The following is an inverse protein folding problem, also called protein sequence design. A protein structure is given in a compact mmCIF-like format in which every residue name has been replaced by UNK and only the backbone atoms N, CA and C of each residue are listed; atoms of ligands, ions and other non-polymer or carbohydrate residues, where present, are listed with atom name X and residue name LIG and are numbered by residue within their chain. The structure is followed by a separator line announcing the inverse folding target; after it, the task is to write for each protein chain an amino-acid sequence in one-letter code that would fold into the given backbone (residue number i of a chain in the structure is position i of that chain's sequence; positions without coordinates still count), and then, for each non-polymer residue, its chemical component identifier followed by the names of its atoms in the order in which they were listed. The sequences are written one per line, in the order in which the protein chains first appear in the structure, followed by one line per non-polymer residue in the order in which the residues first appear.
data_IF_249969564830
#
_entry.id   IF_249969564830
#
_cell.length_a   1.000
_cell.length_b   1.000
_cell.length_c   1.000
_cell.angle_alpha   90.00
_cell.angle_beta   90.00
_cell.angle_gamma   90.00
#
_symmetry.space_group_name_H-M   'P 1'
#
loop_
_entity.id
_entity.type
_entity.pdbx_description
1 polymer ?
#
# COMPACT_ATOMS: atom_id res chain seq x y z
N UNK A 1 1.99 17.82 3.28
CA UNK A 1 3.43 16.90 2.81
C UNK A 1 3.65 16.44 3.60
N UNK A 2 3.59 15.41 4.29
CA UNK A 2 4.33 14.50 5.81
C UNK A 2 6.03 14.07 5.42
N UNK A 3 6.19 14.61 6.47
CA UNK A 3 7.95 14.73 6.65
C UNK A 3 8.11 13.13 6.54
N UNK A 4 9.42 13.45 5.45
CA UNK A 4 9.83 11.42 5.56
C UNK A 4 10.01 10.76 7.00
N UNK A 5 9.53 9.72 6.46
CA UNK A 5 9.23 8.60 8.02
C UNK A 5 10.22 8.39 8.13
N UNK A 6 10.54 8.55 10.12
CA UNK A 6 11.82 8.21 10.37
C UNK A 6 11.25 6.75 11.13
N UNK A 7 12.51 5.91 10.86
CA UNK A 7 12.50 4.42 11.06
C UNK A 7 12.40 4.78 13.00
N UNK A 8 11.38 3.46 13.47
CA UNK A 8 10.85 3.23 14.77
C UNK A 8 12.11 2.64 15.55
N UNK A 9 12.93 1.94 14.48
CA UNK A 9 14.14 0.91 15.42
C UNK A 9 15.17 2.16 15.64
N UNK A 10 15.86 2.25 14.13
CA UNK A 10 17.02 3.42 14.33
C UNK A 10 17.17 4.70 14.38
N UNK A 11 16.07 5.26 14.42
CA UNK A 11 15.80 6.31 14.21
C UNK A 11 16.48 7.43 13.34
N UNK A 12 16.50 6.57 12.28
CA UNK A 12 16.63 7.45 10.99
C UNK A 12 15.86 7.57 10.00
N UNK A 13 16.29 8.45 8.93
CA UNK A 13 15.15 8.70 7.78
C UNK A 13 15.29 7.31 6.81
N UNK A 14 13.70 6.83 6.44
CA UNK A 14 13.38 6.07 5.51
C UNK A 14 13.09 6.23 4.34
N UNK A 15 13.53 5.71 3.33
CA UNK A 15 13.82 5.47 1.93
C UNK A 15 12.48 5.23 1.24
N UNK A 16 12.23 6.24 0.31
CA UNK A 16 10.88 6.09 -0.05
C UNK A 16 11.07 4.98 -1.54
N UNK A 17 9.56 3.96 -1.50
CA UNK A 17 9.72 2.66 -2.08
C UNK A 17 8.28 2.61 -2.93
N UNK A 18 8.04 1.50 -3.52
CA UNK A 18 6.51 1.32 -4.07
C UNK A 18 6.57 -0.38 -4.00
N UNK A 19 5.30 -0.87 -3.20
CA UNK A 19 5.47 -2.16 -3.82
C UNK A 19 4.42 -3.02 -5.48
N UNK A 20 4.80 -3.49 -5.34
CA UNK A 20 4.12 -3.82 -6.88
C UNK A 20 3.04 -5.16 -7.16
N UNK A 21 1.88 -5.42 -6.73
CA UNK A 21 0.81 -7.08 -7.39
C UNK A 21 0.25 -6.69 -8.61
N UNK A 22 0.01 -7.89 -8.70
CA UNK A 22 -0.32 -8.12 -10.72
C UNK A 22 -2.03 -8.00 -10.33
N UNK A 23 -2.47 -7.61 -11.05
CA UNK A 23 -3.59 -6.71 -11.36
C UNK A 23 -4.47 -7.81 -12.74
N UNK A 24 -5.36 -7.53 -12.95
CA UNK A 24 -6.10 -8.75 -14.23
C UNK A 24 -5.29 -8.19 -15.20
N UNK A 25 -5.00 -9.33 -15.63
CA UNK A 25 -4.44 -9.73 -17.09
C UNK A 25 -3.19 -9.42 -16.66
N UNK A 26 -2.53 -9.77 -15.57
CA UNK A 26 -0.98 -9.51 -15.23
C UNK A 26 -0.76 -8.21 -14.94
N UNK A 27 -1.50 -7.62 -15.31
CA UNK A 27 -1.07 -5.91 -15.11
C UNK A 27 -0.75 -5.19 -13.90
N UNK A 28 0.61 -4.81 -13.69
CA UNK A 28 1.35 -4.21 -12.94
C UNK A 28 0.43 -2.91 -12.55
N UNK A 29 0.31 -3.45 -10.98
CA UNK A 29 -0.56 -2.57 -10.14
C UNK A 29 0.08 -1.75 -8.57
N UNK A 30 0.11 -0.63 -8.11
CA UNK A 30 0.33 -0.47 -6.96
C UNK A 30 -0.89 -0.74 -5.88
N UNK A 31 -0.67 -1.72 -4.85
CA UNK A 31 -1.40 -1.92 -3.69
C UNK A 31 -2.52 -1.08 -3.24
N UNK A 32 -3.51 -1.25 -2.47
CA UNK A 32 -4.25 -0.50 -2.46
C UNK A 32 -4.96 -0.38 -0.80
N UNK A 33 -4.79 0.09 0.45
CA UNK A 33 -5.46 -0.21 1.70
C UNK A 33 -7.31 -0.17 0.92
N UNK A 34 -8.01 -1.16 1.12
CA UNK A 34 -9.51 -0.80 1.14
C UNK A 34 -10.19 -0.92 2.63
N UNK A 35 -10.94 0.28 2.95
CA UNK A 35 -11.06 0.07 4.44
C UNK A 35 -12.63 -1.07 4.49
N UNK A 36 -12.72 -2.13 5.92
CA UNK A 36 -13.43 -2.77 5.92
C UNK A 36 -12.84 -4.08 5.96
N UNK A 37 -14.06 -5.21 6.04
CA UNK A 37 -13.80 -6.49 5.02
C UNK A 37 -14.02 -6.55 3.63
N UNK A 38 -13.37 -7.11 3.42
CA UNK A 38 -14.10 -7.84 1.86
C UNK A 38 -15.27 -8.09 1.71
N UNK A 39 -16.36 -7.39 0.59
CA UNK A 39 -16.97 -8.09 0.39
C UNK A 39 -17.08 -9.05 -1.02
N UNK A 40 -17.47 -10.47 -0.81
CA UNK A 40 -17.45 -11.13 -1.76
C UNK A 40 -18.04 -10.87 -3.11
N UNK A 41 -17.10 -10.69 -4.28
CA UNK A 41 -17.63 -10.59 -5.66
C UNK A 41 -18.27 -11.70 -6.25
N UNK A 42 -19.60 -11.82 -6.87
CA UNK A 42 -20.10 -13.02 -7.57
C UNK A 42 -18.98 -13.78 -8.87
N UNK A 43 -17.97 -13.10 -8.86
CA UNK A 43 -17.12 -12.86 -10.52
C UNK A 43 -15.92 -13.75 -9.97
N UNK A 44 -15.31 -12.85 -9.12
CA UNK A 44 -13.80 -12.90 -8.61
C UNK A 44 -13.69 -14.27 -7.40
N UNK A 45 -15.15 -13.95 -6.48
CA UNK A 45 -14.72 -14.17 -5.49
C UNK A 45 -14.19 -13.47 -4.62
N UNK A 46 -13.47 -12.62 -4.59
CA UNK A 46 -12.46 -11.53 -3.68
C UNK A 46 -13.42 -10.09 -3.57
N UNK A 47 -12.85 -8.92 -3.23
CA UNK A 47 -13.54 -7.67 -3.23
C UNK A 47 -14.16 -7.49 -4.26
N UNK A 48 -15.34 -6.94 -3.92
CA UNK A 48 -16.10 -6.19 -4.90
C UNK A 48 -14.77 -4.88 -5.34
N UNK A 49 -15.28 -4.56 -6.45
CA UNK A 49 -14.68 -3.75 -7.45
C UNK A 49 -14.75 -2.19 -6.70
N UNK A 50 -16.20 -1.74 -6.23
CA UNK A 50 -15.80 -0.90 -5.84
C UNK A 50 -14.93 -0.53 -4.44
N UNK A 51 -15.03 -1.62 -3.91
CA UNK A 51 -13.98 -1.34 -2.60
C UNK A 51 -12.68 -0.89 -3.30
N UNK A 52 -12.18 -1.95 -4.11
CA UNK A 52 -10.90 -1.43 -4.49
C UNK A 52 -10.88 -0.38 -5.01
N UNK A 53 -11.52 0.01 -5.82
CA UNK A 53 -11.96 1.29 -6.64
C UNK A 53 -11.83 2.59 -5.16
N UNK A 54 -12.42 2.50 -4.89
CA UNK A 54 -12.80 3.89 -3.30
C UNK A 54 -11.02 3.56 -2.37
N UNK A 55 -10.26 2.13 -2.63
CA UNK A 55 -9.18 2.03 -1.85
C UNK A 55 -8.44 3.07 -2.35
N UNK A 56 -7.27 3.53 -1.22
CA UNK A 56 -6.37 4.26 -1.16
C UNK A 56 -4.88 3.76 -1.54
N UNK A 57 -4.36 4.11 -2.72
CA UNK A 57 -2.87 3.27 -2.81
C UNK A 57 -1.95 3.79 -1.79
N UNK A 58 -0.80 2.41 -1.54
CA UNK A 58 -0.23 2.05 -0.75
C UNK A 58 1.16 2.92 -1.08
N UNK A 59 1.99 3.27 -0.43
CA UNK A 59 3.71 3.87 -0.38
C UNK A 59 3.86 2.99 0.66
N UNK A 60 5.11 2.89 0.35
CA UNK A 60 6.37 2.35 0.94
C UNK A 60 7.80 2.99 1.49
N UNK A 61 7.90 2.77 2.58
CA UNK A 61 9.28 3.26 2.84
C UNK A 61 10.06 2.44 3.86
N UNK A 62 11.49 2.00 3.52
CA UNK A 62 12.10 1.05 4.07
C UNK A 62 13.70 1.86 4.47
N UNK A 63 13.92 0.86 5.73
CA UNK A 63 14.97 1.73 6.49
C UNK A 63 16.28 1.32 6.11
N UNK A 64 17.27 1.87 5.56
CA UNK A 64 18.55 1.66 4.99
C UNK A 64 19.47 0.80 5.66
N UNK A 65 18.68 0.57 6.91
CA UNK A 65 20.09 0.15 8.10
C UNK A 65 19.45 -1.32 8.33
N UNK A 66 18.23 -1.60 9.10
CA UNK A 66 17.94 -2.24 9.64
C UNK A 66 16.49 -3.04 8.77
N UNK A 67 16.33 -2.50 7.50
CA UNK A 67 15.70 -3.25 6.54
C UNK A 67 14.34 -2.89 6.44
N UNK A 68 13.56 -2.67 8.01
CA UNK A 68 12.18 -2.26 8.44
C UNK A 68 11.39 -1.54 7.29
N UNK A 69 10.37 -2.31 6.86
CA UNK A 69 9.48 -1.48 5.89
C UNK A 69 8.15 -1.25 6.68
N UNK A 70 7.83 0.15 6.06
CA UNK A 70 6.14 0.52 6.97
C UNK A 70 5.83 1.43 5.63
N UNK A 71 4.29 0.72 5.57
CA UNK A 71 3.68 0.91 4.90
C UNK A 71 2.44 2.14 5.28
N UNK A 72 1.80 3.38 3.77
CA UNK A 72 1.14 4.04 4.57
C UNK A 72 -0.23 4.58 3.64
N UNK A 73 -1.43 4.52 3.89
CA UNK A 73 -2.03 4.69 2.60
C UNK A 73 -2.90 6.24 2.90
N UNK A 74 -1.87 7.03 2.32
CA UNK A 74 -2.18 8.62 2.31
C UNK A 74 -3.51 9.24 1.63
N UNK A 75 -3.85 9.70 2.16
CA UNK A 75 -5.30 10.69 1.72
C UNK A 75 -5.14 11.39 0.36
N UNK A 76 -4.21 11.91 -0.19
CA UNK A 76 -3.89 12.00 -1.47
C UNK A 76 -2.60 11.57 -2.13
N UNK A 77 -2.04 11.44 -3.01
CA UNK A 77 -0.96 10.95 -3.75
C UNK A 77 -0.40 11.81 -4.15
#
# INVERSE_FOLDING_TARGET
MSKQPVCLVCKKDMEPGFLTDLGHFDTVRLPRWCPGQPEASFWSGEAKHRQVDEGLKVTAYRCPECEALRLYAPSEA
#
